data_IF_203384865481
#
_entry.id   IF_203384865481
#
_cell.length_a   1.000
_cell.length_b   1.000
_cell.length_c   1.000
_cell.angle_alpha   90.00
_cell.angle_beta   90.00
_cell.angle_gamma   90.00
#
_symmetry.space_group_name_H-M   'P 1'
#
loop_
_entity.id
_entity.type
_entity.pdbx_description
1 polymer ?
#
# COMPACT_ATOMS: atom_id res chain seq x y z
N UNK A 1 0.47 -8.90 18.35
CA UNK A 1 -1.04 -8.25 17.41
C UNK A 1 -1.39 -9.33 16.88
N UNK A 2 -2.68 -10.22 16.37
CA UNK A 2 -3.22 -11.01 15.88
C UNK A 2 -2.70 -11.10 14.62
N UNK A 3 -2.02 -11.48 13.80
CA UNK A 3 -1.53 -11.65 12.40
C UNK A 3 -2.92 -12.17 11.52
N UNK A 4 -3.39 -12.79 12.21
CA UNK A 4 -5.00 -13.42 11.55
C UNK A 4 -5.68 -12.29 11.16
N UNK A 5 -6.02 -11.47 11.91
CA UNK A 5 -6.60 -10.31 11.92
C UNK A 5 -6.71 -9.28 10.90
N UNK A 6 -4.65 -9.01 10.69
CA UNK A 6 -4.60 -8.42 9.91
C UNK A 6 -5.05 -9.13 8.30
N UNK A 7 -4.35 -10.08 8.26
CA UNK A 7 -4.82 -10.82 6.76
C UNK A 7 -6.32 -11.15 6.44
N UNK A 8 -7.13 -11.19 7.59
CA UNK A 8 -8.12 -11.43 7.32
C UNK A 8 -9.02 -10.16 6.86
N UNK A 9 -8.51 -8.83 7.01
CA UNK A 9 -8.91 -7.54 6.91
C UNK A 9 -8.52 -7.21 5.57
N UNK A 10 -7.46 -8.13 5.31
CA UNK A 10 -6.59 -7.81 3.66
C UNK A 10 -7.44 -8.37 2.62
N UNK A 11 -8.56 -9.99 2.62
CA UNK A 11 -9.24 -10.69 2.30
C UNK A 11 -10.01 -10.16 1.86
N UNK A 12 -11.11 -9.56 2.90
CA UNK A 12 -12.07 -8.66 3.10
C UNK A 12 -12.00 -7.05 1.88
N UNK A 13 -10.94 -6.66 2.28
CA UNK A 13 -10.50 -5.57 1.28
C UNK A 13 -10.44 -5.77 0.14
N UNK A 14 -9.93 -7.32 -0.42
CA UNK A 14 -9.88 -7.66 -1.69
C UNK A 14 -10.98 -8.00 -2.11
N UNK A 15 -12.23 -8.87 -1.09
CA UNK A 15 -13.18 -9.12 -1.42
C UNK A 15 -14.30 -7.83 -1.98
N UNK A 16 -13.96 -6.81 -1.80
CA UNK A 16 -14.82 -5.59 -1.31
C UNK A 16 -13.83 -4.75 -3.10
N UNK A 17 -13.01 -5.75 -3.50
CA UNK A 17 -12.52 -4.49 -4.87
C UNK A 17 -12.03 -3.04 -4.10
N UNK A 18 -11.16 -3.36 -3.19
CA UNK A 18 -10.52 -2.14 -2.64
C UNK A 18 -9.17 -1.98 -2.32
N UNK A 19 -8.81 -3.07 -3.38
CA UNK A 19 -7.04 -3.16 -2.92
C UNK A 19 -6.64 -3.42 -4.64
N UNK A 20 -5.53 -2.68 -4.63
CA UNK A 20 -4.71 -1.89 -6.07
C UNK A 20 -3.56 -2.82 -5.91
N UNK A 21 -3.07 -3.87 -6.65
CA UNK A 21 -1.28 -4.43 -7.11
C UNK A 21 -1.05 -3.96 -8.06
N UNK A 22 0.36 -3.91 -7.85
CA UNK A 22 1.10 -3.45 -9.43
C UNK A 22 2.08 -2.45 -9.22
N UNK A 23 3.11 -1.94 -9.67
CA UNK A 23 3.98 -0.70 -9.61
C UNK A 23 3.01 0.13 -10.35
N UNK A 24 2.51 0.01 -10.85
CA UNK A 24 2.06 1.60 -11.67
C UNK A 24 0.60 2.04 -11.47
N UNK A 25 -0.20 1.26 -11.20
CA UNK A 25 -1.66 1.39 -10.70
C UNK A 25 -1.33 1.57 -9.23
N UNK A 26 -0.63 1.52 -8.40
CA UNK A 26 -0.40 1.85 -7.04
C UNK A 26 -0.03 3.29 -7.59
N UNK A 27 1.12 3.72 -8.17
CA UNK A 27 2.20 5.19 -8.23
C UNK A 27 0.58 5.71 -8.91
N UNK A 28 -0.19 5.87 -9.59
CA UNK A 28 -1.21 6.57 -10.35
C UNK A 28 -2.49 6.52 -9.28
N UNK A 29 -2.84 5.50 -8.35
CA UNK A 29 -3.58 5.44 -7.20
C UNK A 29 -3.44 6.61 -6.07
N UNK A 30 -1.85 6.53 -5.48
CA UNK A 30 -1.43 7.38 -4.78
C UNK A 30 -1.52 8.60 -5.01
N UNK A 31 -0.80 9.01 -6.75
CA UNK A 31 -1.02 10.73 -7.09
C UNK A 31 -2.54 10.80 -7.38
N UNK A 32 -3.56 10.50 -7.34
CA UNK A 32 -5.34 10.69 -7.75
C UNK A 32 -5.41 10.64 -6.20
N UNK A 33 -4.65 10.71 -5.44
CA UNK A 33 -4.93 10.86 -3.24
C UNK A 33 -6.38 9.70 -2.90
N UNK A 34 -5.76 8.54 -3.55
CA UNK A 34 -7.10 7.97 -3.57
C UNK A 34 -6.25 6.53 -2.32
N UNK A 35 -5.51 6.24 -2.77
CA UNK A 35 -4.11 5.62 -1.64
C UNK A 35 -4.79 5.73 -0.28
N UNK A 36 -5.06 4.95 0.96
CA UNK A 36 -4.92 5.35 2.21
C UNK A 36 -4.20 4.64 3.03
N UNK A 37 -3.51 3.35 2.38
CA UNK A 37 -2.62 2.87 3.28
C UNK A 37 -1.60 2.18 2.34
N UNK A 38 -0.65 2.55 2.15
CA UNK A 38 0.35 1.21 1.60
C UNK A 38 1.04 0.01 1.95
N UNK A 39 1.02 -0.63 1.46
CA UNK A 39 1.43 -2.10 2.13
C UNK A 39 3.02 -2.52 1.39
N UNK A 40 4.03 -2.13 1.95
CA UNK A 40 5.21 -2.89 1.25
C UNK A 40 5.80 -4.07 1.90
N UNK A 41 6.26 -4.82 0.83
CA UNK A 41 7.37 -6.23 0.92
C UNK A 41 8.17 -6.10 1.95
N UNK A 42 8.66 -6.82 2.61
CA UNK A 42 10.09 -6.70 3.63
C UNK A 42 11.11 -6.70 2.64
N UNK A 43 10.88 -7.65 1.93
CA UNK A 43 12.08 -7.75 0.82
C UNK A 43 12.23 -6.99 -0.65
N UNK A 44 11.21 -5.66 -0.57
CA UNK A 44 11.64 -4.65 -1.47
C UNK A 44 12.64 -3.91 -1.51
N UNK A 45 13.13 -3.71 -2.41
CA UNK A 45 14.45 -2.72 -2.74
C UNK A 45 14.30 -1.63 -1.75
N UNK A 46 15.21 -0.85 -1.58
CA UNK A 46 15.77 0.39 -1.07
C UNK A 46 14.95 1.29 -2.50
N UNK A 47 15.68 1.25 -3.83
CA UNK A 47 14.98 2.11 -3.88
C UNK A 47 13.39 2.20 -4.28
N UNK A 48 13.02 0.94 -4.23
CA UNK A 48 11.23 0.83 -4.52
C UNK A 48 10.83 1.63 -3.17
N UNK A 49 11.11 1.25 -2.25
CA UNK A 49 10.68 1.53 -0.54
C UNK A 49 10.72 3.38 -0.13
N UNK A 50 11.93 4.07 -1.30
CA UNK A 50 12.14 5.39 -1.24
C UNK A 50 11.06 5.55 -1.94
N UNK A 51 11.19 5.56 -3.68
CA UNK A 51 10.22 6.22 -4.59
C UNK A 51 8.59 5.80 -4.50
N UNK A 52 8.23 5.43 -3.67
CA UNK A 52 6.81 4.89 -2.93
C UNK A 52 6.59 5.36 -1.31
N UNK A 53 7.17 5.53 -0.84
CA UNK A 53 7.21 6.19 0.94
C UNK A 53 7.35 7.95 0.74
N UNK A 54 8.33 8.56 -0.01
CA UNK A 54 8.08 10.02 -0.54
C UNK A 54 7.01 10.21 -1.28
N UNK A 55 6.79 9.65 -2.23
CA UNK A 55 4.80 9.66 -2.67
C UNK A 55 3.95 9.77 -1.81
N UNK A 56 3.75 8.40 -0.49
CA UNK A 56 2.86 9.09 0.13
C UNK A 56 2.90 9.25 1.18
N UNK A 57 4.50 9.67 1.39
CA UNK A 57 4.39 11.40 2.70
C UNK A 57 4.00 12.79 1.95
N UNK A 58 3.93 12.54 0.12
CA UNK A 58 3.44 14.06 -0.59
C UNK A 58 2.03 13.71 -0.19
N UNK A 59 1.47 12.79 -0.46
CA UNK A 59 -0.39 12.37 -0.99
C UNK A 59 -0.62 12.09 0.27
N UNK A 60 -0.45 11.96 1.68
CA UNK A 60 -0.96 11.98 2.64
C UNK A 60 -1.55 10.38 2.86
N UNK A 61 -1.13 9.38 2.49
CA UNK A 61 -0.65 7.95 2.63
C UNK A 61 0.08 7.97 3.41
N UNK A 62 -0.62 6.48 4.19
CA UNK A 62 0.51 5.90 5.03
C UNK A 62 1.15 4.26 4.83
N UNK A 63 2.21 4.40 5.31
CA UNK A 63 3.03 3.57 4.59
C UNK A 63 3.21 2.30 5.91
N UNK A 64 3.07 0.99 5.85
CA UNK A 64 3.21 -0.21 6.78
C UNK A 64 4.47 -1.17 6.39
N UNK A 65 4.92 -1.99 6.42
CA UNK A 65 6.14 -3.44 6.32
C UNK A 65 5.65 -4.44 7.13
#
# INVERSE_FOLDING_TARGET
MNEDKFYNMIGLAAKAGKIVCGSEKVYSVIKAGKAKLLIMAADASAGTLKRYSDKCATYGAKTIR
#
